data_IF_688913205883
#
_entry.id   IF_688913205883
#
_cell.length_a   1.000
_cell.length_b   1.000
_cell.length_c   1.000
_cell.angle_alpha   90.00
_cell.angle_beta   90.00
_cell.angle_gamma   90.00
#
_symmetry.space_group_name_H-M   'P 1'
#
loop_
_entity.id
_entity.type
_entity.pdbx_description
1 polymer ?
#
# COMPACT_ATOMS: atom_id res chain seq x y z
N UNK A 1 16.43 19.63 3.33
CA UNK A 1 17.45 17.95 3.29
C UNK A 1 16.96 17.51 1.95
N UNK A 2 17.40 16.81 1.01
CA UNK A 2 16.88 15.98 -0.13
C UNK A 2 16.51 15.65 0.69
N UNK A 3 15.06 15.30 0.12
CA UNK A 3 14.24 14.52 0.24
C UNK A 3 14.25 13.15 -0.59
N UNK A 4 15.21 12.26 -0.16
CA UNK A 4 15.45 11.15 -0.94
C UNK A 4 14.40 10.13 -1.34
N UNK A 5 13.85 9.73 -2.61
CA UNK A 5 12.41 8.82 -2.24
C UNK A 5 12.76 7.85 -2.61
N UNK A 6 13.30 6.76 -1.37
CA UNK A 6 14.56 5.54 -1.70
C UNK A 6 14.04 4.49 -1.89
N UNK A 7 12.35 4.11 -1.66
CA UNK A 7 11.51 3.20 -1.12
C UNK A 7 10.09 3.44 -2.36
N UNK A 8 9.51 2.50 -2.22
CA UNK A 8 8.65 1.46 -3.32
C UNK A 8 7.69 1.13 -1.98
N UNK A 9 6.62 2.04 -1.76
CA UNK A 9 5.65 0.69 -0.40
C UNK A 9 4.38 0.62 -1.16
N UNK A 10 3.94 -0.76 -1.15
CA UNK A 10 2.77 -1.30 -1.64
C UNK A 10 1.79 -1.52 -0.36
N UNK A 11 0.76 -0.98 0.17
CA UNK A 11 -0.25 -1.44 1.16
C UNK A 11 -1.38 -1.65 1.07
N UNK A 12 -2.00 -2.59 1.32
CA UNK A 12 -3.34 -2.88 1.42
C UNK A 12 -4.09 -3.32 3.01
N UNK A 13 -5.35 -2.69 2.80
CA UNK A 13 -5.62 -2.29 4.29
C UNK A 13 -7.19 -2.97 4.15
N UNK A 14 -8.32 -3.36 5.18
CA UNK A 14 -9.54 -3.75 4.93
C UNK A 14 -10.21 -2.07 4.91
N UNK A 15 -11.49 -2.20 3.81
CA UNK A 15 -12.15 -1.19 3.08
C UNK A 15 -12.59 -0.60 4.33
N UNK A 16 -12.92 -1.03 5.68
CA UNK A 16 -13.49 -0.33 6.88
C UNK A 16 -12.30 0.47 7.15
N UNK A 17 -11.04 0.19 7.37
CA UNK A 17 -10.42 0.83 8.07
C UNK A 17 -9.88 2.27 7.37
N UNK A 18 -10.21 2.36 6.09
CA UNK A 18 -9.55 3.65 5.31
C UNK A 18 -9.52 5.33 6.40
N UNK A 19 -10.34 5.35 6.96
CA UNK A 19 -10.50 6.48 7.46
C UNK A 19 -9.46 6.43 8.46
N UNK A 20 -9.20 5.44 8.96
CA UNK A 20 -7.89 5.27 10.16
C UNK A 20 -7.20 5.55 9.55
N UNK A 21 -6.51 5.00 8.26
CA UNK A 21 -5.49 5.20 7.38
C UNK A 21 -5.24 6.50 7.09
N UNK A 22 -5.86 7.23 6.97
CA UNK A 22 -5.82 8.50 6.45
C UNK A 22 -5.42 9.14 7.20
N UNK A 23 -5.98 8.97 8.67
CA UNK A 23 -5.50 9.60 9.71
C UNK A 23 -4.33 9.74 9.73
N UNK A 24 -3.69 8.81 9.85
CA UNK A 24 -2.17 8.49 9.56
C UNK A 24 -1.80 9.11 9.08
N UNK A 25 -2.00 8.98 7.31
CA UNK A 25 -1.18 10.08 6.53
C UNK A 25 -1.32 11.57 6.45
N UNK A 26 -2.05 11.73 6.92
CA UNK A 26 -2.28 13.40 7.24
C UNK A 26 -0.94 13.08 8.79
N UNK A 27 -0.91 12.65 9.41
CA UNK A 27 0.16 12.99 10.16
C UNK A 27 2.00 13.24 9.80
N UNK A 28 1.99 11.83 8.76
CA UNK A 28 3.25 11.89 8.40
C UNK A 28 3.37 12.76 6.90
N UNK A 29 2.70 13.37 6.13
CA UNK A 29 3.15 14.26 5.28
C UNK A 29 1.79 15.56 5.48
N UNK A 30 2.20 16.40 6.88
CA UNK A 30 1.74 17.18 7.02
C UNK A 30 0.91 18.41 5.83
N UNK A 31 1.72 18.26 4.44
CA UNK A 31 2.23 19.47 3.95
C UNK A 31 0.92 19.12 2.52
N UNK A 32 -0.05 18.12 3.18
CA UNK A 32 -0.38 17.60 2.38
C UNK A 32 0.21 16.15 1.30
N UNK A 33 0.12 15.27 1.35
CA UNK A 33 0.49 14.27 -0.09
C UNK A 33 -0.89 14.31 -0.64
N UNK A 34 -1.22 14.94 -2.32
CA UNK A 34 -1.87 14.89 -2.83
C UNK A 34 -1.97 13.51 -3.81
N UNK A 35 -1.60 12.45 -3.18
CA UNK A 35 -1.66 11.34 -3.78
C UNK A 35 -2.13 10.50 -2.70
N UNK A 36 -2.16 10.83 -1.18
CA UNK A 36 -3.54 10.46 -0.14
C UNK A 36 -4.68 10.17 -0.63
N UNK A 37 -5.27 10.93 -1.31
CA UNK A 37 -6.60 10.69 -2.33
C UNK A 37 -6.44 9.23 -3.11
N UNK A 38 -5.43 8.89 -3.49
CA UNK A 38 -4.81 7.42 -3.61
C UNK A 38 -4.43 6.02 -3.07
N UNK A 39 -5.28 6.33 -1.78
CA UNK A 39 -5.85 4.89 -1.24
C UNK A 39 -6.80 5.08 -1.43
N UNK A 40 -7.24 4.08 -2.16
CA UNK A 40 -8.65 4.20 -3.16
C UNK A 40 -9.00 3.06 -4.21
N UNK A 41 -7.73 2.26 -4.62
CA UNK A 41 -7.95 1.28 -5.43
C UNK A 41 -8.80 0.48 -4.73
N UNK A 42 -10.13 0.24 -5.14
CA UNK A 42 -11.15 -0.78 -4.67
C UNK A 42 -10.47 -2.53 -5.19
N UNK A 43 -10.59 -2.99 -4.01
CA UNK A 43 -9.82 -4.33 -4.32
C UNK A 43 -11.18 -5.49 -3.84
N UNK A 44 -11.29 -6.11 -4.72
CA UNK A 44 -12.09 -7.26 -4.31
C UNK A 44 -11.44 -8.66 -4.93
N UNK A 45 -11.65 -10.01 -4.62
CA UNK A 45 -11.00 -10.76 -4.49
C UNK A 45 -11.27 -11.57 -6.31
N UNK A 46 -12.43 -10.95 -6.76
CA UNK A 46 -12.94 -11.38 -8.39
C UNK A 46 -12.87 -10.24 -8.83
N UNK A 47 -12.23 -8.61 -8.71
CA UNK A 47 -12.21 -7.61 -9.51
C UNK A 47 -13.45 -7.27 -9.21
N UNK A 48 -14.80 -7.67 -9.04
CA UNK A 48 -16.00 -7.00 -9.44
C UNK A 48 -16.81 -7.08 -7.71
N UNK A 49 -17.93 -6.15 -7.78
CA UNK A 49 -18.83 -5.84 -6.61
C UNK A 49 -18.40 -5.23 -6.13
N UNK A 50 -18.55 -4.82 -4.14
CA UNK A 50 -18.13 -4.49 -2.72
C UNK A 50 -16.65 -4.20 -2.94
N UNK A 51 -15.82 -3.47 -2.68
CA UNK A 51 -14.45 -3.43 -2.40
C UNK A 51 -14.59 -3.51 -1.00
N UNK A 52 -13.56 -5.21 -0.81
CA UNK A 52 -13.49 -5.34 0.30
C UNK A 52 -12.14 -5.10 1.28
N UNK A 53 -11.08 -4.31 0.28
CA UNK A 53 -9.90 -3.93 0.78
C UNK A 53 -9.86 -2.86 -0.11
N UNK A 54 -8.66 -2.09 0.33
CA UNK A 54 -8.21 -0.37 -0.48
C UNK A 54 -6.83 -0.85 -0.65
N UNK A 55 -6.25 -0.92 -1.25
CA UNK A 55 -4.65 -0.75 -1.98
C UNK A 55 -4.30 0.55 -2.40
N UNK A 56 -2.91 0.97 -2.16
CA UNK A 56 -2.21 2.46 -2.54
C UNK A 56 -1.05 1.43 -2.85
N UNK A 57 -0.23 2.30 -3.81
CA UNK A 57 1.38 2.33 -3.99
C UNK A 57 2.03 3.25 -4.32
N UNK A 58 2.70 3.83 -3.52
CA UNK A 58 3.44 5.09 -3.30
C UNK A 58 5.05 5.06 -3.05
N UNK A 59 5.57 6.54 -3.18
CA UNK A 59 6.97 6.62 -3.16
C UNK A 59 7.21 6.81 -1.32
N UNK A 60 8.20 6.29 -0.77
CA UNK A 60 8.37 6.68 0.23
C UNK A 60 10.04 7.52 0.86
N UNK A 61 10.15 8.20 1.54
CA UNK A 61 11.41 7.92 2.27
C UNK A 61 11.73 7.60 3.57
N UNK A 62 12.91 7.13 3.82
CA UNK A 62 12.92 6.48 5.38
C UNK A 62 12.18 7.19 6.48
N UNK A 63 11.68 8.12 6.44
CA UNK A 63 10.93 8.72 7.73
C UNK A 63 9.49 8.11 7.69
N UNK A 64 8.94 7.77 6.12
CA UNK A 64 7.40 7.54 5.82
C UNK A 64 7.33 5.81 5.55
N UNK A 65 8.69 5.42 5.66
CA UNK A 65 8.91 3.93 5.89
C UNK A 65 8.49 3.03 7.04
N UNK A 66 9.41 3.97 8.33
CA UNK A 66 9.78 3.75 9.66
C UNK A 66 8.35 3.72 10.38
N UNK A 67 7.52 4.86 9.69
CA UNK A 67 5.91 5.10 10.22
C UNK A 67 5.17 4.04 9.81
N UNK A 68 5.40 3.33 8.29
CA UNK A 68 4.07 2.35 7.75
C UNK A 68 4.50 1.52 8.79
N UNK A 69 5.76 0.59 9.22
CA UNK A 69 6.26 -0.48 9.80
C UNK A 69 5.89 -0.12 11.30
N UNK A 70 5.93 1.01 11.58
CA UNK A 70 5.03 0.99 13.07
C UNK A 70 3.82 0.92 13.37
N UNK A 71 2.72 1.54 12.36
CA UNK A 71 1.65 1.55 12.28
C UNK A 71 1.23 0.38 11.72
N UNK A 72 1.70 -0.87 11.22
CA UNK A 72 1.32 -1.95 10.69
C UNK A 72 1.69 -2.72 12.53
N UNK A 73 2.17 -2.56 13.21
CA UNK A 73 3.05 -3.24 14.80
C UNK A 73 1.55 -3.43 15.63
N UNK A 74 1.41 -1.57 15.78
CA UNK A 74 0.58 -1.59 16.88
C UNK A 74 -0.89 -1.23 16.95
N UNK A 75 -1.64 -0.44 15.38
CA UNK A 75 -2.53 0.18 15.64
C UNK A 75 -3.56 -0.12 14.20
N UNK A 76 -3.35 -0.98 13.57
CA UNK A 76 -4.14 -1.55 12.71
C UNK A 76 -3.64 -2.66 12.03
N UNK A 77 -4.80 -3.82 13.06
CA UNK A 77 -4.74 -4.83 12.83
C UNK A 77 -5.38 -5.17 10.98
N UNK A 78 -4.67 -6.39 10.67
CA UNK A 78 -4.41 -6.71 9.05
C UNK A 78 -4.24 -5.75 8.05
N UNK A 79 -3.52 -4.76 8.28
CA UNK A 79 -2.41 -3.98 7.68
C UNK A 79 -2.06 -5.51 6.63
N UNK A 80 -1.52 -5.00 5.30
CA UNK A 80 -0.47 -6.10 4.47
C UNK A 80 0.67 -4.49 4.02
N UNK A 81 1.51 -4.91 4.04
CA UNK A 81 2.58 -4.07 3.36
C UNK A 81 3.97 -4.80 2.62
N UNK A 82 4.53 -4.11 1.63
CA UNK A 82 5.82 -4.03 0.74
C UNK A 82 6.45 -3.28 0.80
N UNK A 83 7.68 -3.20 1.14
CA UNK A 83 8.42 -2.46 0.86
C UNK A 83 9.74 -2.24 -0.37
N UNK A 84 9.91 -2.22 -0.97
CA UNK A 84 10.38 -2.49 -2.31
C UNK A 84 11.80 -1.04 -2.51
N UNK A 85 13.00 -1.22 -2.95
CA UNK A 85 14.15 -0.66 -3.27
C UNK A 85 12.82 -0.08 -4.26
N UNK A 86 13.58 1.19 -4.34
CA UNK A 86 12.38 2.39 -5.57
C UNK A 86 13.31 2.16 -6.77
N UNK A 87 14.32 1.74 -6.83
CA UNK A 87 15.06 1.61 -8.38
C UNK A 87 15.19 0.38 -8.75
N UNK A 88 15.51 -0.74 -8.16
CA UNK A 88 15.14 -1.87 -8.45
C UNK A 88 14.03 -2.86 -8.64
N UNK A 89 13.08 -2.47 -7.91
CA UNK A 89 12.09 -3.22 -7.49
C UNK A 89 12.02 -4.58 -6.58
N UNK A 90 13.07 -4.35 -5.78
CA UNK A 90 13.46 -5.34 -4.79
C UNK A 90 12.71 -5.38 -3.61
N UNK A 91 11.93 -6.53 -3.12
CA UNK A 91 11.42 -6.82 -2.14
C UNK A 91 12.34 -6.73 -0.59
N UNK A 92 12.47 -5.85 0.00
CA UNK A 92 13.03 -5.56 1.10
C UNK A 92 12.93 -6.03 2.08
N UNK A 93 11.34 -5.61 2.57
CA UNK A 93 11.08 -6.25 3.84
C UNK A 93 9.30 -6.09 3.31
N UNK A 94 8.19 -7.17 3.95
CA UNK A 94 6.84 -7.30 4.26
C UNK A 94 6.00 -7.45 5.45
N UNK A 95 4.85 -7.45 5.65
CA UNK A 95 4.07 -8.07 7.23
C UNK A 95 3.08 -9.04 5.90
N UNK A 96 2.63 -9.41 6.34
CA UNK A 96 1.57 -10.50 6.33
C UNK A 96 1.46 -11.08 4.50
N UNK A 97 2.26 -10.54 4.35
CA UNK A 97 3.21 -11.03 2.70
C UNK A 97 3.94 -12.47 2.75
N UNK A 98 3.37 -13.19 1.11
CA UNK A 98 4.14 -14.58 1.16
C UNK A 98 5.12 -14.87 0.02
N UNK A 99 5.50 -13.29 -0.41
CA UNK A 99 6.93 -13.30 -1.41
C UNK A 99 8.05 -12.99 -0.96
N UNK A 100 8.94 -13.36 -1.71
CA UNK A 100 10.46 -13.77 -1.78
C UNK A 100 11.29 -12.40 -1.21
N UNK A 101 11.82 -11.97 -0.33
CA UNK A 101 12.39 -11.19 -0.29
C UNK A 101 14.07 -11.43 -1.08
N UNK A 102 13.95 -10.08 -1.52
CA UNK A 102 15.59 -9.72 -2.51
C UNK A 102 14.85 -10.18 -4.28
N UNK A 103 13.59 -10.56 -4.10
CA UNK A 103 12.67 -10.60 -5.64
C UNK A 103 12.17 -9.17 -6.01
N UNK A 104 12.56 -9.25 -7.08
CA UNK A 104 11.80 -7.96 -8.05
C UNK A 104 10.04 -8.15 -8.25
N UNK A 105 9.66 -7.11 -6.96
CA UNK A 105 8.31 -7.19 -7.50
C UNK A 105 7.61 -6.06 -7.76
N UNK A 106 5.88 -6.19 -8.72
CA UNK A 106 5.49 -4.88 -8.48
C UNK A 106 3.88 -4.71 -8.27
N UNK A 107 3.52 -4.51 -8.04
CA UNK A 107 1.35 -3.60 -7.88
C UNK A 107 0.73 -5.58 -7.97
N UNK A 108 1.08 -6.01 -9.13
CA UNK A 108 0.20 -7.12 -9.28
C UNK A 108 0.61 -8.41 -8.59
N UNK A 109 1.96 -8.69 -8.10
CA UNK A 109 2.55 -9.57 -7.75
C UNK A 109 1.79 -9.39 -6.13
N UNK A 110 1.90 -8.10 -5.64
CA UNK A 110 1.25 -7.66 -4.17
C UNK A 110 -0.16 -8.78 -4.21
N UNK A 111 -1.22 -7.69 -5.36
CA UNK A 111 -2.55 -8.62 -5.47
C UNK A 111 -2.64 -9.98 -5.18
N UNK A 112 -1.80 -10.45 -6.28
CA UNK A 112 -1.89 -11.78 -6.25
C UNK A 112 -1.27 -12.42 -5.43
N UNK A 113 -0.41 -11.96 -4.41
CA UNK A 113 -0.09 -13.00 -3.45
C UNK A 113 -1.47 -12.72 -1.65
N UNK A 114 -2.00 -11.90 -2.55
CA UNK A 114 -3.02 -11.43 -1.50
C UNK A 114 -4.41 -12.05 -2.25
N UNK A 115 -4.18 -12.83 -3.32
CA UNK A 115 -5.71 -13.10 -3.89
C UNK A 115 -6.47 -12.06 -4.17
N UNK A 116 -6.17 -11.01 -4.31
CA UNK A 116 -7.16 -9.74 -4.56
C UNK A 116 -6.89 -9.34 -6.03
N UNK A 117 -8.16 -8.60 -6.45
CA UNK A 117 -7.74 -7.45 -8.03
C UNK A 117 -8.37 -6.62 -7.71
N UNK A 118 -7.69 -5.65 -8.83
CA UNK A 118 -8.91 -4.22 -8.92
C UNK A 118 -9.99 -4.28 -9.33
N UNK A 119 -10.57 -3.88 -8.93
CA UNK A 119 -12.21 -3.22 -8.93
C UNK A 119 -12.10 -2.12 -10.32
N UNK A 120 -12.76 -3.26 -11.81
CA UNK A 120 -12.51 -1.81 -12.47
C UNK A 120 -14.01 -1.69 -12.89
N UNK A 121 -14.00 0.01 -12.85
CA UNK A 121 -15.58 0.64 -13.04
C UNK A 121 -16.27 -0.05 -14.67
N UNK A 122 -16.92 -0.23 -14.52
CA UNK A 122 -17.84 -0.77 -16.04
C UNK A 122 -17.34 0.52 -17.05
N UNK A 123 -16.98 0.22 -18.09
CA UNK A 123 -16.45 1.45 -18.67
C UNK A 123 -17.83 1.80 -19.23
N UNK A 124 -18.23 3.03 -19.40
CA UNK A 124 -19.07 3.80 -19.74
C UNK A 124 -19.14 3.70 -21.28
N UNK A 125 -19.79 2.61 -21.86
CA UNK A 125 -20.18 2.86 -23.18
C UNK A 125 -20.84 3.92 -23.59
#
# INVERSE_FOLDING_TARGET
>A
MSTNWLYRIHVIIPAGDQAALNSYWTLIAPAGDPEARTFGVPLSSTGAGTATHRGASTAATPAMRGMIEAMAGDELAGVVFYICDAFTGELLAQQNGTLTLGQAIDWQDVLEDQGLQTIIPPEVI
#
